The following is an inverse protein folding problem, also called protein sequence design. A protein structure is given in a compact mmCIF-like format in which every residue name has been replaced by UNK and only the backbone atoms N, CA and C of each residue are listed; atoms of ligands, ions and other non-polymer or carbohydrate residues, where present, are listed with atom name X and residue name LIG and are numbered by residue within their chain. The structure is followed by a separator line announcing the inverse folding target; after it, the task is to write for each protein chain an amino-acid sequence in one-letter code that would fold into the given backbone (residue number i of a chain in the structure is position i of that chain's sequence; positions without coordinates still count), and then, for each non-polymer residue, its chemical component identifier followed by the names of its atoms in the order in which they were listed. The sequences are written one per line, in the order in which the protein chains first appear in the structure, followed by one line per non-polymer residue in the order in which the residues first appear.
data_IF_274044115764
#
_entry.id   IF_274044115764
#
_cell.length_a   1.000
_cell.length_b   1.000
_cell.length_c   1.000
_cell.angle_alpha   90.00
_cell.angle_beta   90.00
_cell.angle_gamma   90.00
#
_symmetry.space_group_name_H-M   'P 1'
#
loop_
_entity.id
_entity.type
_entity.pdbx_description
1 polymer ?
#
# COMPACT_ATOMS: atom_id res chain seq x y z
N UNK A 1 -47.15 34.99 48.24
CA UNK A 1 -46.71 33.38 47.94
C UNK A 1 -46.98 33.11 46.58
N UNK A 2 -47.38 33.51 44.90
CA UNK A 2 -46.71 32.67 44.11
C UNK A 2 -46.05 32.20 43.39
N UNK A 3 -45.92 30.53 43.52
CA UNK A 3 -45.39 29.75 42.46
C UNK A 3 -45.63 29.75 40.76
N UNK A 4 -44.91 30.08 40.15
CA UNK A 4 -45.58 29.78 38.37
C UNK A 4 -44.68 28.44 38.00
N UNK A 5 -45.57 27.64 37.95
CA UNK A 5 -44.64 26.14 37.08
C UNK A 5 -44.97 27.02 36.00
N UNK A 6 -43.54 26.36 35.15
CA UNK A 6 -43.00 26.54 33.81
C UNK A 6 -43.35 25.22 33.37
N UNK A 7 -44.43 24.98 32.42
CA UNK A 7 -44.84 24.25 31.61
C UNK A 7 -43.80 23.76 30.32
N UNK A 8 -42.95 22.92 30.58
CA UNK A 8 -42.20 22.94 29.58
C UNK A 8 -43.17 21.57 28.54
N UNK A 9 -43.16 21.89 27.73
CA UNK A 9 -44.08 21.49 26.32
C UNK A 9 -42.84 20.52 25.36
N UNK A 10 -43.16 18.98 25.39
CA UNK A 10 -42.47 18.55 24.80
C UNK A 10 -42.28 18.74 23.64
N UNK A 11 -41.41 19.08 22.80
CA UNK A 11 -41.22 18.86 21.18
C UNK A 11 -41.08 17.80 20.62
N UNK A 12 -42.13 17.06 20.22
CA UNK A 12 -42.76 16.03 19.85
C UNK A 12 -41.75 16.14 18.04
N UNK A 13 -40.51 16.23 18.35
CA UNK A 13 -40.10 16.13 16.95
C UNK A 13 -40.84 15.16 15.73
N UNK A 14 -41.58 14.85 15.37
CA UNK A 14 -41.53 13.98 14.15
C UNK A 14 -40.52 14.73 12.97
N UNK A 15 -39.82 13.51 12.96
CA UNK A 15 -38.07 13.31 11.69
C UNK A 15 -39.67 12.88 10.59
N UNK A 16 -39.26 13.61 9.45
CA UNK A 16 -39.93 13.02 8.26
C UNK A 16 -38.94 12.32 8.03
N UNK A 17 -39.65 11.00 6.94
CA UNK A 17 -38.89 9.84 6.73
C UNK A 17 -38.37 10.05 5.21
N UNK A 18 -38.48 11.37 4.26
CA UNK A 18 -37.56 12.43 3.64
C UNK A 18 -36.88 13.19 4.00
N UNK A 19 -36.60 13.68 5.35
CA UNK A 19 -35.72 13.99 5.45
C UNK A 19 -34.20 13.18 5.70
N UNK A 20 -34.43 12.08 6.28
CA UNK A 20 -33.36 10.91 6.64
C UNK A 20 -33.08 10.40 5.12
N UNK A 21 -34.27 10.51 4.37
CA UNK A 21 -33.97 9.75 2.97
C UNK A 21 -33.08 10.89 2.07
N UNK A 22 -33.17 11.87 2.04
CA UNK A 22 -32.33 12.92 1.42
C UNK A 22 -30.89 12.83 1.77
N UNK A 23 -30.79 12.81 3.00
CA UNK A 23 -29.47 12.64 3.52
C UNK A 23 -28.71 11.67 2.95
N UNK A 24 -28.97 10.43 3.10
CA UNK A 24 -28.47 9.50 3.04
C UNK A 24 -27.94 9.03 1.57
N UNK A 25 -29.20 10.08 0.75
CA UNK A 25 -28.93 9.65 -0.60
C UNK A 25 -27.51 10.62 -1.33
N UNK A 26 -27.81 12.12 -0.42
CA UNK A 26 -26.63 12.75 -0.75
C UNK A 26 -25.21 12.14 -0.29
N UNK A 27 -24.96 11.87 0.97
CA UNK A 27 -23.61 10.78 1.38
C UNK A 27 -24.00 10.20 0.04
N UNK A 28 -24.20 9.23 -0.29
CA UNK A 28 -24.33 7.97 -1.24
C UNK A 28 -23.55 8.74 -2.19
N UNK A 29 -23.91 9.85 -2.94
CA UNK A 29 -23.66 10.30 -3.93
C UNK A 29 -21.73 11.02 -4.12
N UNK A 30 -21.37 11.64 -2.24
CA UNK A 30 -20.36 12.09 -1.98
C UNK A 30 -19.51 10.94 -1.92
N UNK A 31 -19.94 9.59 -1.48
CA UNK A 31 -19.10 8.43 -1.12
C UNK A 31 -18.64 7.47 -2.21
N UNK A 32 -19.75 7.32 -3.16
CA UNK A 32 -19.68 6.87 -4.81
C UNK A 32 -18.37 7.66 -5.41
N UNK A 33 -17.92 8.53 -5.38
CA UNK A 33 -16.87 9.12 -5.74
C UNK A 33 -15.73 8.65 -5.07
N UNK A 34 -15.94 9.10 -3.75
CA UNK A 34 -14.48 9.10 -2.76
C UNK A 34 -13.96 7.20 -2.90
N UNK A 35 -14.61 6.07 -2.87
CA UNK A 35 -14.67 5.13 -2.45
C UNK A 35 -13.04 4.78 -3.51
N UNK A 36 -13.69 4.90 -5.17
CA UNK A 36 -12.74 4.73 -5.72
C UNK A 36 -11.43 5.48 -5.89
N UNK A 37 -11.59 6.71 -5.55
CA UNK A 37 -9.93 7.46 -5.40
C UNK A 37 -9.40 6.81 -4.14
N UNK A 38 -9.93 6.72 -3.00
CA UNK A 38 -9.42 6.04 -1.28
C UNK A 38 -8.63 4.24 -1.97
N UNK A 39 -9.32 3.30 -2.86
CA UNK A 39 -8.32 2.79 -3.60
C UNK A 39 -7.21 2.99 -4.28
N UNK A 40 -7.20 3.84 -4.53
CA UNK A 40 -6.14 4.33 -5.25
C UNK A 40 -4.81 4.82 -4.11
N UNK A 41 -5.61 5.72 -3.48
CA UNK A 41 -4.73 6.23 -2.51
C UNK A 41 -3.84 5.18 -1.64
N UNK A 42 -4.46 4.36 -1.30
CA UNK A 42 -4.10 3.07 -0.68
C UNK A 42 -3.26 2.27 -1.18
N UNK A 43 -3.31 2.03 -2.21
CA UNK A 43 -2.32 1.19 -3.11
C UNK A 43 -0.90 2.76 -3.62
N UNK A 44 -1.06 3.16 -3.41
CA UNK A 44 0.13 4.48 -3.67
C UNK A 44 0.62 4.53 -2.28
N UNK A 45 0.02 4.49 -0.94
CA UNK A 45 0.50 4.51 0.09
C UNK A 45 1.25 3.33 0.28
N UNK A 46 0.67 2.17 -0.33
CA UNK A 46 2.00 0.93 0.12
C UNK A 46 2.94 0.74 -1.01
N UNK A 47 3.03 1.39 -2.04
CA UNK A 47 3.82 1.72 -2.54
C UNK A 47 5.11 2.23 -2.28
N UNK A 48 4.63 3.96 -1.35
CA UNK A 48 5.72 4.55 -0.83
C UNK A 48 6.29 4.02 0.61
N UNK A 49 5.31 2.88 0.92
CA UNK A 49 6.22 2.62 2.24
C UNK A 49 7.21 1.40 1.81
N UNK A 50 7.01 0.45 0.56
CA UNK A 50 7.58 -0.54 -0.06
C UNK A 50 9.11 0.03 -0.61
N UNK A 51 9.26 1.68 -1.73
CA UNK A 51 10.56 2.59 -1.60
C UNK A 51 11.26 3.02 -0.56
N UNK A 52 10.12 3.20 0.68
CA UNK A 52 11.14 3.77 1.97
C UNK A 52 11.88 2.29 2.60
N UNK A 53 11.70 1.44 2.37
CA UNK A 53 11.94 0.48 3.18
C UNK A 53 13.12 -0.51 2.28
N UNK A 54 12.85 -0.27 0.47
CA UNK A 54 13.83 -0.77 -0.20
C UNK A 54 15.24 0.76 -0.63
N UNK A 55 15.35 1.99 0.11
CA UNK A 55 15.95 3.35 0.42
C UNK A 55 16.49 2.51 1.75
N UNK A 56 15.96 1.95 2.52
CA UNK A 56 16.53 1.59 4.01
C UNK A 56 17.70 0.41 3.28
N UNK A 57 17.35 -0.52 2.90
CA UNK A 57 17.97 -1.56 2.50
C UNK A 57 19.14 -1.06 1.33
N UNK A 58 19.17 -0.25 0.46
CA UNK A 58 20.33 0.27 -0.22
C UNK A 58 21.04 1.04 0.71
N UNK A 59 20.38 1.69 1.66
CA UNK A 59 21.62 2.81 2.96
C UNK A 59 22.42 1.89 3.39
N UNK A 60 21.55 0.33 3.90
CA UNK A 60 22.61 -0.63 4.96
C UNK A 60 23.63 -1.19 3.45
N UNK A 61 23.48 -1.62 2.79
CA UNK A 61 24.63 -2.04 2.29
C UNK A 61 25.71 -0.74 1.56
N UNK A 62 25.18 0.38 1.40
CA UNK A 62 26.34 1.32 1.38
C UNK A 62 26.82 1.94 2.63
N UNK A 63 26.69 1.85 3.55
CA UNK A 63 27.10 1.46 4.93
C UNK A 63 28.63 0.55 5.25
N UNK A 64 27.74 -1.00 5.26
CA UNK A 64 28.35 -2.27 4.73
C UNK A 64 29.68 -2.27 4.05
N UNK A 65 29.56 -1.40 2.57
CA UNK A 65 30.32 -1.84 1.61
C UNK A 65 31.39 -0.67 2.00
N UNK A 66 31.12 0.34 2.76
CA UNK A 66 32.29 1.56 3.41
C UNK A 66 32.86 1.07 4.41
N UNK A 67 32.44 -0.29 5.05
CA UNK A 67 32.90 -0.76 6.68
C UNK A 67 34.10 -2.24 6.29
N UNK A 68 33.69 -2.50 5.29
CA UNK A 68 34.59 -3.64 4.97
C UNK A 68 35.44 -3.55 3.52
N UNK A 69 36.14 -2.51 3.02
CA UNK A 69 36.51 -2.45 2.03
C UNK A 69 36.36 -3.05 0.36
N UNK A 70 35.31 -2.45 0.31
CA UNK A 70 34.54 -2.82 -0.55
C UNK A 70 33.92 -3.80 -1.44
N UNK A 71 33.48 -4.85 -0.20
CA UNK A 71 32.76 -6.42 -0.16
C UNK A 71 31.73 -6.00 -0.18
N UNK A 72 30.74 -6.46 -0.49
CA UNK A 72 29.26 -6.94 -0.29
C UNK A 72 28.72 -7.52 0.20
N UNK A 73 27.61 -7.54 1.34
CA UNK A 73 27.37 -8.20 2.28
C UNK A 73 27.33 -9.75 1.54
N UNK A 74 27.88 -11.00 2.18
CA UNK A 74 27.31 -12.27 1.82
C UNK A 74 25.98 -13.07 2.20
N UNK A 75 25.11 -12.97 0.60
CA UNK A 75 23.92 -13.76 1.30
C UNK A 75 24.38 -14.50 1.87
N UNK A 76 23.23 -14.63 3.12
CA UNK A 76 23.24 -15.49 4.05
C UNK A 76 22.05 -16.71 3.77
N UNK A 77 23.15 -17.77 3.23
CA UNK A 77 23.11 -19.25 2.95
C UNK A 77 22.40 -19.84 4.01
N UNK A 78 20.96 -20.18 3.74
CA UNK A 78 19.84 -20.74 4.78
C UNK A 78 20.23 -21.97 4.06
N UNK A 79 21.09 -23.20 4.53
CA UNK A 79 21.58 -24.68 4.79
C UNK A 79 21.53 -24.66 3.21
N UNK A 80 22.40 -25.10 2.41
CA UNK A 80 23.37 -25.83 1.28
C UNK A 80 22.41 -26.06 0.31
N UNK A 81 22.07 -24.95 -0.93
CA UNK A 81 22.24 -24.84 -2.29
C UNK A 81 22.18 -23.66 -2.71
N UNK A 82 23.28 -23.05 -2.43
CA UNK A 82 23.45 -21.75 -3.13
C UNK A 82 24.70 -21.56 -4.27
N UNK A 83 25.74 -22.09 -5.09
CA UNK A 83 26.68 -21.85 -5.47
C UNK A 83 27.22 -20.88 -6.11
N UNK A 84 27.96 -20.02 -5.10
CA UNK A 84 28.64 -18.51 -5.57
C UNK A 84 29.86 -18.28 -6.04
N UNK A 85 30.22 -19.95 -6.72
CA UNK A 85 31.58 -19.71 -7.70
C UNK A 85 31.11 -18.84 -9.00
N UNK A 86 31.79 -18.19 -9.57
CA UNK A 86 31.73 -17.98 -10.88
C UNK A 86 30.73 -18.54 -11.94
N UNK A 87 31.35 -20.38 -11.80
CA UNK A 87 30.47 -20.94 -12.80
C UNK A 87 28.86 -21.59 -12.34
N UNK A 88 28.59 -20.61 -11.06
CA UNK A 88 27.30 -20.80 -10.24
C UNK A 88 26.45 -19.43 -11.19
N UNK A 89 27.16 -18.67 -11.57
CA UNK A 89 26.52 -17.54 -12.44
C UNK A 89 26.17 -18.09 -13.85
N UNK A 90 26.89 -19.12 -14.29
CA UNK A 90 26.70 -19.71 -15.48
C UNK A 90 25.55 -20.27 -15.58
N UNK A 91 25.41 -21.39 -14.69
CA UNK A 91 24.69 -22.94 -14.94
C UNK A 91 23.41 -22.21 -14.08
N UNK A 92 23.25 -20.97 -13.50
CA UNK A 92 21.63 -20.92 -13.39
C UNK A 92 20.72 -19.64 -14.48
N UNK A 93 21.72 -19.90 -15.68
CA UNK A 93 21.44 -19.05 -16.47
C UNK A 93 19.76 -18.74 -17.10
N UNK A 94 18.96 -19.21 -16.50
CA UNK A 94 17.41 -19.66 -16.16
C UNK A 94 17.00 -18.84 -14.54
N UNK A 95 18.00 -18.46 -13.73
CA UNK A 95 17.75 -17.51 -12.84
C UNK A 95 18.18 -15.88 -13.20
N UNK A 96 19.27 -15.65 -13.77
CA UNK A 96 19.78 -14.62 -14.48
C UNK A 96 19.49 -14.12 -15.50
N UNK A 97 18.55 -15.04 -16.43
CA UNK A 97 17.78 -14.70 -17.27
C UNK A 97 16.38 -13.16 -16.99
N UNK A 98 16.29 -13.68 -15.28
CA UNK A 98 15.51 -13.03 -15.10
C UNK A 98 15.81 -11.58 -14.38
N UNK A 99 16.82 -10.90 -13.94
CA UNK A 99 17.32 -9.92 -13.16
C UNK A 99 16.88 -9.11 -14.38
N UNK A 100 15.97 -8.45 -14.79
CA UNK A 100 15.61 -7.34 -15.44
C UNK A 100 16.89 -5.95 -15.62
N UNK A 101 17.88 -6.21 -16.62
CA UNK A 101 18.66 -5.45 -16.60
C UNK A 101 18.07 -3.78 -16.35
N UNK A 102 18.63 -2.92 -15.74
CA UNK A 102 18.09 -2.00 -14.86
C UNK A 102 17.43 -0.46 -15.67
N UNK A 103 16.95 -0.79 -16.84
CA UNK A 103 16.23 0.17 -18.18
C UNK A 103 14.68 -0.75 -17.49
N UNK A 104 14.08 -1.53 -17.25
CA UNK A 104 12.85 -1.17 -17.54
C UNK A 104 12.03 -2.23 -15.73
N UNK A 105 12.03 -1.25 -14.71
CA UNK A 105 11.23 -0.97 -14.20
C UNK A 105 9.82 -0.20 -14.34
N UNK A 106 9.06 -0.84 -15.37
CA UNK A 106 7.89 -0.22 -15.36
C UNK A 106 7.24 -1.13 -14.67
N UNK A 107 6.08 -0.16 -13.64
CA UNK A 107 5.26 -0.96 -12.93
C UNK A 107 4.12 -1.27 -13.47
N UNK A 108 4.43 -2.90 -13.78
CA UNK A 108 3.08 -3.85 -14.48
C UNK A 108 2.09 -3.46 -14.19
N UNK A 109 0.76 -2.32 -14.14
CA UNK A 109 -0.54 -2.16 -13.66
C UNK A 109 -1.25 -3.79 -14.05
N UNK A 110 -1.35 -4.39 -13.72
CA UNK A 110 -2.47 -5.86 -13.65
C UNK A 110 -3.44 -5.33 -13.06
N UNK A 111 -4.03 -4.63 -14.16
CA UNK A 111 -5.26 -3.93 -14.18
C UNK A 111 -5.49 -5.00 -15.50
N UNK A 112 -6.17 -6.32 -15.99
CA UNK A 112 -7.59 -6.72 -16.52
C UNK A 112 -6.73 -7.58 -17.16
N UNK A 113 -7.28 -8.98 -17.03
CA UNK A 113 -7.79 -9.95 -17.91
C UNK A 113 -8.51 -11.15 -17.71
N UNK A 114 -9.33 -11.53 -17.00
CA UNK A 114 -9.53 -13.22 -16.99
C UNK A 114 -9.71 -13.30 -18.45
N UNK A 115 -10.23 -14.47 -18.54
CA UNK A 115 -10.22 -15.72 -19.83
C UNK A 115 -9.92 -15.80 -20.78
N UNK A 116 -9.11 -17.00 -20.63
CA UNK A 116 -9.60 -18.28 -21.72
C UNK A 116 -9.16 -19.31 -20.25
#
# INVERSE_FOLDING_TARGET
MIERRTERQPILSRFTLIELLVVIAIIGVLAAMLLPVLSKARDKARSVVCISNNKQVSMMIEFYIGDVDGYLPRPFAISGQYDWTYDGWKNNADILGKFPQSTDFQSSDQSGNNSR
#
